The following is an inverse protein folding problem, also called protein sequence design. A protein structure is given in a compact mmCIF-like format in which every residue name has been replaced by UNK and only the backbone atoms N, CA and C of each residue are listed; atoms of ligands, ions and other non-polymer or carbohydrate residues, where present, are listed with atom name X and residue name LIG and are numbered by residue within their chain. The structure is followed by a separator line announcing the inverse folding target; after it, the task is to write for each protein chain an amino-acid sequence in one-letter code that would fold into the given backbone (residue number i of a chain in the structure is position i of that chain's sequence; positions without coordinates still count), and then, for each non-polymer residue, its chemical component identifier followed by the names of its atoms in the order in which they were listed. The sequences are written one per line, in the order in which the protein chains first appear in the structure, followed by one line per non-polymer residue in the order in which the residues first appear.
data_IF_916137073196
#
_entry.id   IF_916137073196
#
_cell.length_a   1.000
_cell.length_b   1.000
_cell.length_c   1.000
_cell.angle_alpha   90.00
_cell.angle_beta   90.00
_cell.angle_gamma   90.00
#
_symmetry.space_group_name_H-M   'P 1'
#
loop_
_entity.id
_entity.type
_entity.pdbx_description
1 polymer ?
#
# COMPACT_ATOMS: atom_id res chain seq x y z
N UNK A 1 -10.61 -20.34 2.30
CA UNK A 1 -9.23 -21.04 2.81
C UNK A 1 -8.95 -21.66 1.56
N UNK A 2 -7.01 -21.93 1.93
CA UNK A 2 -6.09 -22.58 0.95
C UNK A 2 -5.15 -22.93 1.26
N UNK A 3 -4.12 -23.41 0.68
CA UNK A 3 -3.19 -24.29 1.72
C UNK A 3 -3.45 -26.18 1.39
N UNK A 4 -2.84 -26.33 0.21
CA UNK A 4 -2.89 -27.64 0.25
C UNK A 4 -4.07 -28.40 -0.74
N UNK A 5 -5.22 -27.73 -1.00
CA UNK A 5 -6.16 -28.16 -1.24
C UNK A 5 -5.93 -29.11 -2.75
N UNK A 6 -6.42 -29.91 -3.14
CA UNK A 6 -6.14 -30.66 -4.80
C UNK A 6 -7.37 -31.44 -5.05
N UNK A 7 -8.26 -31.81 -4.52
CA UNK A 7 -9.26 -32.35 -4.85
C UNK A 7 -11.03 -32.09 -3.91
N UNK A 8 -11.86 -32.49 -4.13
CA UNK A 8 -12.97 -32.62 -4.22
C UNK A 8 -13.21 -32.64 -2.42
N UNK A 9 -12.55 -34.10 -1.79
CA UNK A 9 -12.27 -34.42 -0.94
C UNK A 9 -11.88 -33.13 0.14
N UNK A 10 -10.90 -32.97 -0.10
CA UNK A 10 -10.21 -31.77 0.65
C UNK A 10 -11.50 -30.15 0.77
N UNK A 11 -12.02 -30.26 -0.51
CA UNK A 11 -12.85 -29.03 -0.12
C UNK A 11 -14.17 -29.72 0.49
N UNK A 12 -14.62 -31.24 0.32
CA UNK A 12 -15.81 -31.11 1.46
C UNK A 12 -15.14 -30.99 3.07
N UNK A 13 -14.17 -31.53 3.34
CA UNK A 13 -13.50 -31.67 4.25
C UNK A 13 -13.29 -29.90 4.84
N UNK A 14 -13.01 -29.28 4.01
CA UNK A 14 -13.09 -27.78 4.50
C UNK A 14 -14.00 -27.25 4.76
N UNK A 15 -15.10 -27.40 3.68
CA UNK A 15 -16.47 -26.67 3.97
C UNK A 15 -17.45 -27.73 5.16
N UNK A 16 -17.09 -28.79 5.70
CA UNK A 16 -17.24 -29.35 7.47
C UNK A 16 -17.05 -28.23 8.08
N UNK A 17 -15.71 -27.80 7.96
CA UNK A 17 -14.70 -27.08 9.11
C UNK A 17 -15.43 -25.89 9.04
N UNK A 18 -16.33 -25.51 7.81
CA UNK A 18 -16.93 -24.48 8.53
C UNK A 18 -15.97 -23.09 7.13
N UNK A 19 -15.25 -23.50 5.43
CA UNK A 19 -14.64 -22.56 4.45
C UNK A 19 -16.20 -22.58 3.84
N UNK A 20 -16.18 -21.44 3.38
CA UNK A 20 -17.31 -21.33 2.07
C UNK A 20 -16.84 -20.76 1.03
N UNK A 21 -15.29 -20.40 0.84
CA UNK A 21 -14.65 -20.41 -0.13
C UNK A 21 -13.34 -21.10 -0.31
N UNK A 22 -12.96 -21.61 -1.41
CA UNK A 22 -11.66 -22.64 -1.68
C UNK A 22 -10.63 -21.95 -2.36
N UNK A 23 -9.59 -21.73 -2.12
CA UNK A 23 -8.84 -21.16 -2.85
C UNK A 23 -7.13 -22.07 -3.41
N UNK A 24 -6.55 -22.33 -4.83
CA UNK A 24 -6.41 -23.27 -5.24
C UNK A 24 -4.90 -22.14 -5.99
N UNK A 25 -3.51 -22.87 -5.05
CA UNK A 25 -2.52 -21.94 -6.07
C UNK A 25 -1.65 -23.18 -6.72
N UNK A 26 -0.73 -23.91 -6.26
CA UNK A 26 -0.10 -24.91 -6.50
C UNK A 26 -0.37 -26.28 -7.21
N UNK A 27 -1.91 -26.87 -7.15
CA UNK A 27 -2.38 -27.11 -7.89
C UNK A 27 -2.98 -27.06 -9.11
N UNK A 28 -3.18 -25.54 -9.29
CA UNK A 28 -3.52 -24.72 -10.75
C UNK A 28 -2.23 -25.08 -11.39
N UNK A 29 -1.00 -24.06 -10.99
CA UNK A 29 0.19 -24.18 -11.80
C UNK A 29 0.58 -25.49 -12.05
N UNK A 30 0.43 -26.98 -11.55
CA UNK A 30 0.49 -28.23 -12.34
C UNK A 30 -0.07 -28.34 -12.57
N UNK A 31 -1.72 -27.74 -12.66
CA UNK A 31 -2.11 -28.07 -14.34
C UNK A 31 -2.09 -27.33 -15.74
N UNK A 32 -1.37 -25.98 -15.22
CA UNK A 32 -0.75 -25.36 -16.32
C UNK A 32 0.64 -26.22 -16.71
N UNK A 33 0.95 -27.13 -16.17
CA UNK A 33 2.59 -28.01 -16.70
C UNK A 33 3.68 -27.94 -15.43
N UNK A 34 3.49 -27.23 -14.42
CA UNK A 34 4.35 -27.47 -13.29
C UNK A 34 5.06 -28.66 -13.30
N UNK A 35 6.01 -29.06 -13.33
CA UNK A 35 6.76 -30.38 -12.84
C UNK A 35 7.05 -30.37 -11.19
N UNK A 36 7.13 -29.00 -10.50
CA UNK A 36 7.44 -29.11 -8.87
C UNK A 36 9.23 -29.20 -9.11
N UNK A 37 9.81 -28.57 -9.92
CA UNK A 37 11.13 -28.23 -9.79
C UNK A 37 11.76 -27.40 -8.75
N UNK A 38 10.76 -26.78 -7.71
CA UNK A 38 11.33 -25.90 -6.67
C UNK A 38 12.19 -25.00 -7.28
N UNK A 39 12.51 -24.21 -8.31
CA UNK A 39 13.66 -23.69 -8.63
C UNK A 39 12.72 -21.84 -8.72
N UNK A 40 11.82 -21.84 -8.31
CA UNK A 40 10.78 -20.69 -8.61
C UNK A 40 12.26 -19.00 -8.14
N UNK A 41 12.65 -19.78 -7.13
CA UNK A 41 13.35 -18.09 -6.74
C UNK A 41 15.01 -18.04 -7.71
N UNK A 42 15.12 -19.21 -8.28
CA UNK A 42 16.32 -19.17 -9.16
C UNK A 42 15.84 -18.31 -10.79
N UNK A 43 15.06 -17.86 -10.91
CA UNK A 43 14.99 -17.46 -12.21
C UNK A 43 14.84 -18.32 -13.66
N UNK A 44 14.94 -20.00 -12.87
CA UNK A 44 15.06 -20.59 -14.18
C UNK A 44 14.21 -22.05 -13.87
N UNK A 45 12.73 -21.74 -14.01
CA UNK A 45 12.08 -22.69 -14.38
C UNK A 45 11.49 -23.20 -15.63
N UNK A 46 12.07 -24.54 -15.75
CA UNK A 46 11.54 -25.36 -16.99
C UNK A 46 11.01 -25.55 -17.90
N UNK A 47 10.11 -24.78 -17.38
CA UNK A 47 8.85 -24.77 -17.66
C UNK A 47 8.21 -23.60 -18.07
N UNK A 48 9.01 -22.27 -17.93
CA UNK A 48 8.34 -21.29 -18.18
C UNK A 48 7.09 -20.58 -17.24
N UNK A 49 7.12 -20.88 -16.38
CA UNK A 49 5.55 -20.67 -15.51
C UNK A 49 6.41 -19.73 -14.28
N UNK A 50 7.19 -19.87 -13.48
CA UNK A 50 7.92 -18.88 -12.33
C UNK A 50 9.29 -18.41 -13.01
N UNK A 51 9.45 -17.41 -14.00
CA UNK A 51 10.36 -17.13 -14.67
C UNK A 51 10.46 -15.83 -15.50
N UNK A 52 10.88 -14.83 -15.47
CA UNK A 52 11.04 -13.58 -16.44
C UNK A 52 12.02 -14.25 -16.91
N UNK A 53 12.68 -14.83 -17.31
CA UNK A 53 13.62 -15.13 -18.59
C UNK A 53 12.62 -15.86 -19.83
N UNK A 54 13.03 -14.52 -21.30
CA UNK A 54 11.85 -14.71 -21.95
C UNK A 54 12.62 -15.77 -22.83
N UNK A 55 13.13 -16.65 -23.02
CA UNK A 55 13.62 -18.02 -23.70
C UNK A 55 13.02 -18.88 -22.54
N UNK A 56 13.14 -18.99 -21.35
CA UNK A 56 12.21 -20.12 -20.71
C UNK A 56 10.63 -19.92 -20.42
N UNK A 57 10.13 -18.34 -20.52
CA UNK A 57 8.81 -17.95 -20.93
C UNK A 57 8.24 -19.08 -22.29
N UNK A 58 8.88 -18.85 -22.97
CA UNK A 58 8.83 -19.27 -24.39
C UNK A 58 7.89 -21.02 -24.34
N UNK A 59 8.51 -21.88 -23.35
CA UNK A 59 8.42 -22.82 -22.99
C UNK A 59 6.94 -23.03 -22.16
N UNK A 60 6.48 -22.33 -22.06
CA UNK A 60 5.29 -22.52 -21.37
C UNK A 60 4.04 -22.86 -21.70
N UNK A 61 3.30 -24.36 -21.65
CA UNK A 61 2.48 -24.96 -22.02
C UNK A 61 1.26 -24.91 -21.65
N UNK A 62 1.03 -23.84 -20.45
CA UNK A 62 -0.61 -23.90 -20.34
C UNK A 62 -1.25 -23.06 -21.11
N UNK A 63 -2.87 -23.92 -21.05
CA UNK A 63 -3.81 -22.70 -21.53
C UNK A 63 -4.93 -23.21 -20.92
N UNK A 64 -5.75 -21.94 -20.48
CA UNK A 64 -6.91 -21.84 -20.08
C UNK A 64 -7.34 -22.87 -19.68
N UNK A 65 -7.45 -23.74 -20.75
CA UNK A 65 -8.57 -24.90 -20.76
C UNK A 65 -8.13 -25.91 -19.38
N UNK A 66 -7.13 -26.09 -19.62
CA UNK A 66 -6.58 -26.89 -18.41
C UNK A 66 -6.73 -26.65 -17.16
N UNK A 67 -7.03 -25.80 -17.14
CA UNK A 67 -7.63 -25.30 -15.19
C UNK A 67 -8.85 -25.36 -15.61
N UNK A 68 -9.68 -25.01 -16.52
CA UNK A 68 -11.30 -24.90 -16.91
C UNK A 68 -11.73 -26.72 -16.49
N UNK A 69 -10.95 -27.68 -17.23
CA UNK A 69 -10.87 -28.95 -16.76
C UNK A 69 -10.72 -29.29 -15.35
N UNK A 70 -9.82 -29.10 -15.23
CA UNK A 70 -9.14 -29.37 -13.55
C UNK A 70 -10.38 -28.83 -12.52
N UNK A 71 -10.64 -27.78 -12.57
CA UNK A 71 -12.13 -27.58 -11.81
C UNK A 71 -13.32 -28.03 -11.97
N UNK A 72 -13.97 -28.19 -13.43
CA UNK A 72 -14.48 -28.97 -13.66
C UNK A 72 -14.39 -30.76 -12.79
N UNK A 73 -13.32 -31.47 -12.86
CA UNK A 73 -13.22 -32.51 -12.42
C UNK A 73 -13.07 -32.26 -10.88
N UNK A 74 -12.22 -31.06 -10.07
CA UNK A 74 -12.69 -31.50 -8.82
C UNK A 74 -14.00 -30.89 -8.35
N UNK A 75 -14.86 -29.99 -9.19
CA UNK A 75 -16.50 -29.92 -8.70
C UNK A 75 -17.07 -31.07 -8.91
N UNK A 76 -17.06 -32.12 -9.84
CA UNK A 76 -17.45 -33.59 -10.39
C UNK A 76 -17.52 -33.96 -8.98
N UNK A 77 -15.94 -34.08 -8.53
CA UNK A 77 -15.87 -35.14 -7.34
C UNK A 77 -16.87 -34.35 -6.09
N UNK A 78 -16.35 -32.86 -6.00
CA UNK A 78 -17.52 -32.65 -4.64
C UNK A 78 -18.95 -32.97 -4.69
N UNK A 79 -19.32 -32.92 -5.83
CA UNK A 79 -21.15 -33.69 -6.73
C UNK A 79 -21.03 -35.09 -5.57
N UNK A 80 -20.47 -35.79 -6.00
CA UNK A 80 -20.09 -36.52 -5.62
C UNK A 80 -19.99 -37.02 -4.65
N UNK A 81 -19.48 -36.86 -3.62
CA UNK A 81 -19.07 -36.95 -2.01
C UNK A 81 -20.51 -36.33 -1.60
N UNK A 82 -21.05 -34.86 -1.98
CA UNK A 82 -22.40 -34.56 -1.93
C UNK A 82 -23.27 -35.75 -2.01
N UNK A 83 -23.60 -36.36 -2.95
CA UNK A 83 -24.60 -37.41 -3.11
C UNK A 83 -24.25 -38.62 -2.28
N UNK A 84 -23.41 -38.89 -2.16
CA UNK A 84 -22.87 -39.85 -1.38
C UNK A 84 -23.32 -39.70 0.19
N UNK A 85 -23.16 -38.67 0.72
CA UNK A 85 -23.50 -38.26 2.03
C UNK A 85 -25.10 -37.65 2.08
N UNK A 86 -25.77 -37.84 1.17
CA UNK A 86 -26.81 -37.55 0.80
C UNK A 86 -27.42 -35.71 0.93
N UNK A 87 -26.49 -35.00 0.77
CA UNK A 87 -26.94 -33.82 0.48
C UNK A 87 -26.28 -33.36 -1.01
N UNK A 88 -27.69 -31.67 -1.07
CA UNK A 88 -27.63 -31.43 -2.92
C UNK A 88 -26.86 -30.45 -2.75
N UNK A 89 -26.14 -29.73 -2.15
CA UNK A 89 -25.62 -28.53 -1.82
C UNK A 89 -23.97 -28.44 -1.12
N UNK A 90 -23.32 -27.66 -1.40
CA UNK A 90 -22.42 -27.59 -0.17
C UNK A 90 -22.93 -26.97 0.92
N UNK A 91 -23.81 -25.93 0.26
CA UNK A 91 -24.74 -24.98 1.19
C UNK A 91 -25.17 -25.67 2.70
N UNK A 92 -25.83 -26.87 2.29
CA UNK A 92 -26.24 -27.62 3.05
C UNK A 92 -25.26 -28.02 4.24
N UNK A 93 -23.50 -28.62 3.93
CA UNK A 93 -23.06 -28.91 5.04
C UNK A 93 -22.05 -28.28 5.20
N UNK A 94 -21.58 -27.12 4.96
CA UNK A 94 -20.97 -25.82 5.25
C UNK A 94 -21.22 -25.46 6.91
N UNK A 95 -19.93 -25.80 7.46
CA UNK A 95 -20.16 -26.26 9.24
C UNK A 95 -20.73 -27.02 10.03
N UNK A 96 -21.04 -28.26 9.52
CA UNK A 96 -21.25 -29.49 9.75
C UNK A 96 -20.63 -30.24 10.23
N UNK A 97 -19.70 -30.13 11.17
CA UNK A 97 -18.51 -30.88 11.85
C UNK A 97 -19.54 -31.94 12.30
N UNK A 98 -20.34 -32.35 12.70
CA UNK A 98 -21.17 -33.63 12.85
C UNK A 98 -20.89 -34.64 11.99
N UNK A 99 -20.87 -34.36 10.47
CA UNK A 99 -20.71 -35.48 9.99
C UNK A 99 -18.76 -36.12 9.61
N UNK A 100 -17.97 -35.45 10.09
CA UNK A 100 -16.92 -35.89 10.02
C UNK A 100 -16.83 -36.72 11.42
N UNK A 101 -16.01 -37.80 11.08
CA UNK A 101 -15.18 -38.58 12.40
C UNK A 101 -13.56 -39.09 11.91
N UNK A 102 -13.01 -39.01 12.83
CA UNK A 102 -11.47 -39.26 12.71
C UNK A 102 -11.18 -40.79 12.73
N UNK A 103 -10.39 -40.81 11.47
CA UNK A 103 -10.24 -42.33 11.23
C UNK A 103 -8.24 -42.47 11.87
N UNK A 104 -7.96 -42.64 13.16
CA UNK A 104 -6.65 -42.04 13.55
C UNK A 104 -6.68 -43.93 13.65
N UNK A 105 -5.33 -44.23 12.94
CA UNK A 105 -4.43 -45.76 12.65
C UNK A 105 -4.29 -45.74 14.65
N UNK A 106 -4.47 -46.98 14.95
CA UNK A 106 -4.38 -47.11 16.23
C UNK A 106 -3.06 -48.12 16.83
N UNK A 107 -2.58 -48.52 15.41
CA UNK A 107 -0.89 -49.55 15.44
C UNK A 107 0.19 -48.67 14.81
N UNK A 108 -0.16 -47.73 14.56
CA UNK A 108 1.07 -46.44 14.25
C UNK A 108 1.62 -45.67 15.77
N UNK A 109 2.66 -45.91 16.37
CA UNK A 109 3.26 -45.89 16.75
C UNK A 109 3.22 -43.71 17.88
N UNK A 110 3.22 -43.07 16.66
CA UNK A 110 3.06 -41.76 16.48
C UNK A 110 1.33 -41.61 16.38
N UNK A 111 0.87 -41.95 15.31
CA UNK A 111 -0.49 -41.91 15.32
C UNK A 111 -0.93 -41.65 16.32
N UNK A 112 -1.51 -42.83 16.81
CA UNK A 112 -2.60 -43.40 17.77
C UNK A 112 -2.23 -42.10 19.08
N UNK A 113 -1.32 -40.96 18.80
CA UNK A 113 -1.25 -39.59 19.95
C UNK A 113 -2.18 -38.78 20.01
N UNK A 114 -2.54 -38.50 18.40
CA UNK A 114 -3.24 -37.18 17.72
C UNK A 114 -4.65 -37.27 18.49
N UNK A 115 -5.18 -36.08 18.93
CA UNK A 115 -6.68 -35.83 19.55
C UNK A 115 -6.93 -34.78 18.50
N UNK A 116 -8.42 -34.78 18.37
CA UNK A 116 -8.70 -33.94 17.31
C UNK A 116 -9.93 -33.43 17.65
N UNK A 117 -9.95 -33.47 18.96
CA UNK A 117 -11.31 -33.13 20.06
C UNK A 117 -11.42 -31.04 19.42
N UNK A 118 -10.26 -30.59 19.80
CA UNK A 118 -10.57 -29.17 19.38
C UNK A 118 -10.65 -28.93 17.87
N UNK A 119 -10.45 -29.66 17.35
CA UNK A 119 -10.64 -29.39 15.79
C UNK A 119 -12.27 -29.78 15.32
N UNK A 120 -12.41 -30.91 15.85
CA UNK A 120 -13.68 -31.41 15.89
C UNK A 120 -14.87 -30.96 16.89
N UNK A 121 -14.82 -29.95 17.29
CA UNK A 121 -15.71 -29.58 18.41
C UNK A 121 -17.19 -29.06 17.46
N UNK A 122 -18.38 -29.29 17.96
CA UNK A 122 -19.10 -28.75 17.16
C UNK A 122 -19.81 -27.68 17.89
N UNK A 123 -20.07 -26.54 16.71
CA UNK A 123 -20.44 -25.24 17.19
C UNK A 123 -22.63 -25.70 17.73
N UNK A 124 -22.58 -24.89 18.00
CA UNK A 124 -23.97 -24.96 18.83
C UNK A 124 -24.86 -24.54 17.33
N UNK A 125 -25.47 -25.55 17.18
CA UNK A 125 -26.35 -25.20 15.76
C UNK A 125 -27.30 -24.71 15.73
N UNK A 126 -27.91 -24.13 16.81
CA UNK A 126 -29.02 -22.91 17.15
C UNK A 126 -28.33 -21.16 16.58
N UNK A 127 -27.12 -21.41 16.61
CA UNK A 127 -26.81 -20.12 15.78
C UNK A 127 -26.22 -19.91 14.15
N UNK A 128 -26.10 -18.96 13.73
CA UNK A 128 -25.68 -19.31 12.61
C UNK A 128 -24.25 -19.83 12.35
N UNK A 129 -24.09 -21.17 11.24
CA UNK A 129 -22.75 -21.31 11.21
C UNK A 129 -21.82 -21.21 9.73
N UNK A 130 -23.22 -20.41 9.21
CA UNK A 130 -22.09 -19.53 8.30
C UNK A 130 -22.34 -18.64 7.98
N UNK A 131 -21.59 -18.05 6.38
CA UNK A 131 -22.71 -16.31 6.38
C UNK A 131 -23.77 -16.15 6.11
N UNK A 132 -24.26 -15.39 6.42
CA UNK A 132 -26.00 -15.44 6.10
C UNK A 132 -26.09 -14.05 5.48
N UNK A 133 -24.63 -12.95 5.19
CA UNK A 133 -25.16 -11.83 4.82
C UNK A 133 -24.19 -11.53 3.39
N UNK A 134 -24.70 -11.57 2.51
CA UNK A 134 -23.42 -11.19 0.95
C UNK A 134 -22.46 -9.99 1.86
N UNK A 135 -23.08 -8.93 2.22
CA UNK A 135 -22.04 -7.37 2.65
C UNK A 135 -22.04 -6.83 3.60
N UNK A 136 -21.09 -6.45 4.24
CA UNK A 136 -21.45 -5.40 5.44
C UNK A 136 -21.62 -4.35 5.69
N UNK A 137 -22.69 -3.81 5.45
CA UNK A 137 -23.48 -2.71 5.10
C UNK A 137 -22.33 -1.55 6.35
N UNK A 138 -21.69 -0.37 5.75
CA UNK A 138 -21.73 1.00 7.17
C UNK A 138 -22.82 1.05 7.23
N UNK A 139 -22.86 1.16 8.74
CA UNK A 139 -24.65 2.05 9.40
C UNK A 139 -24.78 3.37 9.07
N UNK A 140 -25.91 4.09 9.15
CA UNK A 140 -26.05 5.11 8.94
C UNK A 140 -25.93 5.75 9.26
N UNK A 141 -25.60 5.91 10.83
CA UNK A 141 -25.04 7.16 11.61
C UNK A 141 -23.50 6.96 11.86
N UNK A 142 -22.89 6.16 10.95
CA UNK A 142 -21.19 5.90 10.66
C UNK A 142 -21.08 6.14 9.35
N UNK A 143 -21.85 7.23 8.61
CA UNK A 143 -21.12 7.52 6.87
C UNK A 143 -20.79 8.26 6.81
N UNK A 144 -19.59 7.68 6.30
CA UNK A 144 -18.24 8.98 5.62
C UNK A 144 -19.07 10.51 5.60
N UNK A 145 -18.19 11.56 6.11
CA UNK A 145 -18.17 12.51 6.02
C UNK A 145 -18.39 13.22 4.08
N UNK A 146 -17.46 12.33 3.86
CA UNK A 146 -17.24 12.35 1.95
C UNK A 146 -18.42 11.60 1.40
N UNK A 147 -19.30 11.42 1.82
CA UNK A 147 -20.52 11.21 1.03
C UNK A 147 -21.13 12.59 1.03
N UNK A 148 -21.02 13.49 2.06
CA UNK A 148 -21.76 14.65 2.32
C UNK A 148 -21.07 15.58 1.06
N UNK A 149 -20.02 15.69 1.36
CA UNK A 149 -19.28 16.69 0.02
C UNK A 149 -19.11 15.97 -1.09
N UNK A 150 -19.67 14.60 -1.51
CA UNK A 150 -19.56 14.24 -2.57
C UNK A 150 -20.49 15.15 -3.54
N UNK A 151 -21.85 14.94 -2.81
CA UNK A 151 -23.19 15.52 -3.40
C UNK A 151 -22.53 16.88 -4.23
N UNK A 152 -22.14 17.95 -3.47
CA UNK A 152 -21.75 19.08 -4.03
C UNK A 152 -20.57 19.39 -4.75
N UNK A 153 -19.64 18.10 -5.22
CA UNK A 153 -18.55 17.82 -5.87
C UNK A 153 -18.62 17.18 -7.22
N UNK A 154 -19.84 16.07 -7.14
CA UNK A 154 -20.21 15.07 -8.13
C UNK A 154 -20.37 15.56 -9.42
N UNK A 155 -21.42 17.12 -9.52
CA UNK A 155 -21.83 17.71 -10.97
C UNK A 155 -20.31 18.19 -11.44
N UNK A 156 -19.56 18.90 -10.79
CA UNK A 156 -18.31 18.93 -11.25
C UNK A 156 -17.56 18.13 -11.69
N UNK A 157 -17.41 16.77 -11.30
CA UNK A 157 -16.23 15.69 -11.57
C UNK A 157 -17.32 15.14 -13.12
N UNK A 158 -18.71 15.28 -12.71
CA UNK A 158 -19.27 14.62 -14.25
C UNK A 158 -19.13 15.19 -15.20
N UNK A 159 -18.82 16.22 -15.42
CA UNK A 159 -18.57 17.25 -16.32
C UNK A 159 -17.14 18.01 -16.83
N UNK A 160 -16.26 17.10 -15.36
CA UNK A 160 -15.04 17.54 -15.90
C UNK A 160 -14.61 18.92 -15.89
N UNK A 161 -15.36 19.93 -14.81
CA UNK A 161 -15.63 21.20 -14.73
C UNK A 161 -14.69 21.84 -13.24
N UNK A 162 -14.53 22.77 -13.13
CA UNK A 162 -13.14 23.27 -11.77
C UNK A 162 -14.43 23.57 -10.77
N UNK A 163 -13.96 23.16 -9.50
CA UNK A 163 -15.06 23.26 -8.35
C UNK A 163 -13.78 24.05 -6.88
N UNK A 164 -14.27 24.72 -6.35
CA UNK A 164 -13.96 24.99 -5.12
C UNK A 164 -14.96 25.14 -4.04
N UNK A 165 -14.17 24.36 -2.98
CA UNK A 165 -15.37 24.81 -1.42
C UNK A 165 -14.84 24.39 -0.42
N UNK A 166 -15.85 25.03 0.48
CA UNK A 166 -14.96 24.87 1.96
C UNK A 166 -15.66 23.75 2.95
N UNK A 167 -14.69 23.36 3.51
CA UNK A 167 -15.16 22.36 4.52
C UNK A 167 -14.93 22.29 6.05
N UNK A 168 -15.30 22.16 7.07
CA UNK A 168 -14.68 21.46 8.50
C UNK A 168 -14.62 20.19 8.65
N UNK A 169 -13.17 19.97 8.94
CA UNK A 169 -13.04 18.72 9.58
C UNK A 169 -12.61 18.23 11.01
N UNK A 170 -13.32 17.27 11.00
CA UNK A 170 -12.74 16.86 12.70
C UNK A 170 -11.66 15.85 12.56
N UNK A 171 -11.21 14.82 13.95
CA UNK A 171 -10.24 14.08 13.67
C UNK A 171 -11.54 12.53 13.49
N UNK A 172 -12.80 12.45 13.99
CA UNK A 172 -13.55 11.56 13.45
C UNK A 172 -13.71 11.38 11.53
N UNK A 173 -13.73 11.78 11.25
CA UNK A 173 -13.71 12.03 9.70
C UNK A 173 -11.92 11.36 8.87
N UNK A 174 -12.08 10.43 8.86
CA UNK A 174 -11.46 9.46 8.10
C UNK A 174 -11.36 9.46 6.70
N UNK A 175 -9.93 9.10 6.01
CA UNK A 175 -10.24 9.02 5.19
C UNK A 175 -10.70 9.73 3.72
N UNK A 176 -11.13 11.21 4.10
CA UNK A 176 -11.25 12.16 3.70
C UNK A 176 -10.44 12.53 2.22
N UNK A 177 -11.54 12.55 1.23
CA UNK A 177 -11.17 12.65 -0.24
C UNK A 177 -11.08 11.14 -1.02
N UNK A 178 -11.24 10.03 -0.14
CA UNK A 178 -11.09 8.90 -1.21
C UNK A 178 -12.13 8.20 -1.77
N UNK A 179 -13.28 8.84 -1.66
CA UNK A 179 -14.78 8.51 -1.91
C UNK A 179 -14.86 9.59 -3.34
N UNK A 180 -14.01 10.73 -3.19
CA UNK A 180 -14.34 11.76 -4.11
C UNK A 180 -12.95 10.98 -5.35
N UNK A 181 -12.09 10.83 -4.68
CA UNK A 181 -10.82 10.00 -5.78
C UNK A 181 -11.61 8.77 -6.85
N UNK A 182 -12.26 8.07 -5.68
CA UNK A 182 -13.11 7.33 -6.50
C UNK A 182 -13.80 7.24 -7.54
N UNK A 183 -14.72 8.23 -7.16
CA UNK A 183 -15.71 8.75 -8.47
C UNK A 183 -15.14 9.29 -9.89
N UNK A 184 -13.72 10.03 -9.23
CA UNK A 184 -13.16 9.97 -10.36
C UNK A 184 -12.35 9.07 -11.27
N UNK A 185 -11.73 8.65 -10.70
CA UNK A 185 -11.00 6.61 -10.89
C UNK A 185 -12.14 6.09 -12.20
N UNK A 186 -13.59 6.16 -11.22
CA UNK A 186 -14.35 5.16 -12.30
C UNK A 186 -15.11 6.00 -13.33
N UNK A 187 -14.60 7.15 -13.29
CA UNK A 187 -15.21 7.99 -14.89
C UNK A 187 -13.91 8.03 -15.58
N UNK A 188 -12.47 8.47 -15.27
CA UNK A 188 -11.52 8.82 -15.85
C UNK A 188 -10.48 7.86 -16.16
N UNK A 189 -10.25 6.92 -15.26
CA UNK A 189 -9.10 5.83 -15.05
C UNK A 189 -8.37 6.85 -14.15
N UNK A 190 -6.92 6.43 -14.20
CA UNK A 190 -5.93 6.88 -13.77
C UNK A 190 -5.10 7.92 -14.02
N UNK A 191 -6.25 8.34 -15.50
CA UNK A 191 -5.32 9.89 -15.43
C UNK A 191 -5.86 10.51 -14.84
N UNK A 192 -7.10 10.65 -13.68
CA UNK A 192 -7.99 12.02 -13.19
C UNK A 192 -8.39 12.46 -14.42
N UNK A 193 -8.94 13.94 -13.66
CA UNK A 193 -9.83 14.76 -14.29
C UNK A 193 -8.53 15.58 -15.89
N UNK A 194 -8.82 15.41 -16.54
CA UNK A 194 -8.63 15.89 -17.67
C UNK A 194 -8.29 17.61 -17.54
N UNK A 195 -9.34 18.28 -17.62
CA UNK A 195 -9.34 20.01 -17.10
C UNK A 195 -9.60 20.10 -16.03
N UNK A 196 -10.85 20.05 -15.64
CA UNK A 196 -11.04 19.79 -14.18
C UNK A 196 -10.09 20.31 -13.27
N UNK A 197 -10.43 20.86 -12.01
CA UNK A 197 -9.99 20.65 -11.23
C UNK A 197 -10.88 20.88 -9.63
N UNK A 198 -10.48 20.28 -8.59
CA UNK A 198 -11.40 20.01 -7.68
C UNK A 198 -10.68 20.47 -6.59
N UNK A 199 -10.57 21.88 -6.17
CA UNK A 199 -9.71 22.65 -5.04
C UNK A 199 -10.90 22.14 -3.39
N UNK A 200 -10.32 21.66 -2.44
CA UNK A 200 -11.08 21.46 -1.12
C UNK A 200 -10.41 22.29 -0.61
N UNK A 201 -10.69 22.94 0.18
CA UNK A 201 -10.24 24.02 1.14
C UNK A 201 -11.25 23.32 2.76
N UNK A 202 -10.04 23.10 3.57
CA UNK A 202 -10.38 22.65 4.46
C UNK A 202 -10.00 23.10 6.05
N UNK A 203 -10.66 23.29 6.93
CA UNK A 203 -10.55 23.63 8.22
C UNK A 203 -10.06 22.68 9.46
N UNK A 204 -9.78 22.84 10.16
CA UNK A 204 -9.57 21.66 11.36
C UNK A 204 -8.55 20.33 11.39
N UNK A 205 -9.34 19.80 12.19
CA UNK A 205 -7.96 18.46 12.09
C UNK A 205 -8.90 17.29 11.24
N UNK A 206 -7.74 16.81 10.41
CA UNK A 206 -8.11 15.32 9.73
C UNK A 206 -8.38 14.25 10.61
N UNK A 207 -9.03 13.39 9.94
CA UNK A 207 -8.48 11.99 10.59
C UNK A 207 -7.80 11.28 9.80
N UNK A 208 -7.46 9.94 10.21
CA UNK A 208 -6.74 8.80 9.66
C UNK A 208 -6.87 9.08 7.95
N UNK A 209 -5.92 8.82 7.03
CA UNK A 209 -5.53 8.85 5.87
C UNK A 209 -6.25 9.68 5.34
N UNK A 210 -6.08 10.80 5.77
CA UNK A 210 -6.44 11.64 4.97
C UNK A 210 -5.83 11.99 3.49
N UNK A 211 -6.74 12.31 2.25
CA UNK A 211 -6.29 12.23 0.90
C UNK A 211 -5.88 10.93 0.35
N UNK A 212 -5.85 9.37 1.33
CA UNK A 212 -5.53 8.68 0.71
C UNK A 212 -6.06 8.44 -0.86
N UNK A 213 -5.19 7.69 -1.47
CA UNK A 213 -5.23 7.60 -3.11
C UNK A 213 -5.96 8.69 -3.98
N UNK A 214 -5.50 9.89 -3.42
CA UNK A 214 -6.04 10.73 -3.75
C UNK A 214 -5.14 11.09 -6.02
N UNK A 215 -5.96 11.54 -6.69
CA UNK A 215 -5.39 11.72 -7.97
C UNK A 215 -5.20 12.76 -8.85
N UNK A 216 -4.96 12.79 -10.09
CA UNK A 216 -4.77 13.90 -10.57
C UNK A 216 -6.23 14.51 -10.75
N UNK A 217 -6.05 16.35 -10.70
CA UNK A 217 -7.32 17.12 -10.51
C UNK A 217 -7.81 16.85 -9.19
N UNK A 218 -7.20 16.20 -8.46
CA UNK A 218 -7.60 16.74 -6.95
C UNK A 218 -6.70 18.04 -6.32
N UNK A 219 -7.49 19.00 -5.45
CA UNK A 219 -6.16 19.85 -4.87
C UNK A 219 -6.87 19.83 -3.03
N UNK A 220 -6.14 19.19 -2.03
CA UNK A 220 -6.96 19.18 -0.78
C UNK A 220 -6.15 19.74 -0.07
N UNK A 221 -6.50 21.27 0.43
CA UNK A 221 -5.35 22.14 1.10
C UNK A 221 -6.52 22.22 2.31
N UNK A 222 -5.50 21.78 3.47
CA UNK A 222 -5.96 21.96 4.90
C UNK A 222 -5.22 22.89 5.91
N UNK A 223 -6.04 23.75 6.48
CA UNK A 223 -5.55 24.60 7.58
C UNK A 223 -5.54 23.85 8.42
N UNK A 224 -4.59 23.50 9.38
CA UNK A 224 -4.78 22.94 10.74
C UNK A 224 -3.93 21.71 10.86
N UNK A 225 -4.31 20.89 11.28
CA UNK A 225 -3.45 19.36 11.44
C UNK A 225 -4.10 17.98 10.95
N UNK A 226 -3.23 17.28 10.61
CA UNK A 226 -3.54 16.05 10.44
C UNK A 226 -3.36 15.05 11.18
N UNK A 227 -3.55 13.94 11.23
CA UNK A 227 -3.23 12.52 11.58
C UNK A 227 -2.75 11.59 10.46
N UNK A 228 -2.33 10.29 10.98
CA UNK A 228 -1.58 9.11 10.39
C UNK A 228 -2.01 9.12 9.12
N UNK A 229 -1.25 8.48 7.95
CA UNK A 229 -1.41 8.27 6.28
C UNK A 229 -1.77 8.78 5.79
N UNK A 230 -1.65 10.57 5.94
CA UNK A 230 -1.86 11.20 4.76
C UNK A 230 -1.28 10.90 3.52
N UNK A 231 -2.07 10.90 2.57
CA UNK A 231 -1.83 10.62 0.87
C UNK A 231 -0.93 9.12 0.56
N UNK A 232 -1.42 8.40 1.81
CA UNK A 232 -1.67 7.09 1.53
C UNK A 232 -2.10 6.22 0.11
N UNK A 233 -1.25 5.73 -0.32
CA UNK A 233 -1.43 5.26 -2.20
C UNK A 233 -1.56 6.10 -3.39
N UNK A 234 -1.59 7.53 -2.39
CA UNK A 234 -1.56 8.48 -3.52
C UNK A 234 -1.14 8.49 -4.87
N UNK A 235 -1.69 9.18 -5.71
CA UNK A 235 -1.57 8.34 -6.97
C UNK A 235 -1.49 9.80 -8.47
N UNK A 236 -1.67 10.89 -7.33
CA UNK A 236 -1.30 12.15 -8.11
C UNK A 236 -2.33 13.47 -7.11
N UNK A 237 -2.27 14.76 -7.87
CA UNK A 237 -3.11 15.81 -7.41
C UNK A 237 -2.00 16.19 -6.55
N UNK A 238 -2.73 17.40 -5.30
CA UNK A 238 -1.85 17.93 -4.67
C UNK A 238 -2.43 18.00 -3.01
N UNK A 239 -1.82 17.49 -2.61
CA UNK A 239 -2.46 17.86 -0.83
C UNK A 239 -1.46 19.08 0.06
N UNK A 240 -2.08 19.87 0.75
CA UNK A 240 -1.52 20.98 1.30
C UNK A 240 -1.99 20.57 2.82
N UNK A 241 -0.87 21.12 4.02
CA UNK A 241 -0.90 21.40 5.45
C UNK A 241 -0.64 22.35 5.60
N UNK A 242 -1.18 23.39 6.41
CA UNK A 242 -0.94 24.57 7.45
C UNK A 242 -1.35 25.06 8.38
N UNK A 243 -0.82 25.39 8.99
CA UNK A 243 -0.57 25.89 10.42
C UNK A 243 -1.99 27.41 10.27
N UNK A 244 -3.39 26.86 11.17
CA UNK A 244 -3.88 28.15 10.49
C UNK A 244 -2.85 29.17 11.50
N UNK A 245 -3.29 30.75 10.97
CA UNK A 245 -2.91 32.09 10.93
C UNK A 245 -2.65 32.38 12.64
N UNK A 246 -4.11 31.94 13.46
CA UNK A 246 -4.05 32.18 15.04
C UNK A 246 -2.73 31.26 15.70
N UNK A 247 -2.15 30.43 14.86
CA UNK A 247 -0.88 29.59 15.54
C UNK A 247 0.35 30.48 15.54
N UNK A 248 0.59 30.34 16.96
CA UNK A 248 1.59 31.75 17.29
C UNK A 248 3.05 30.98 17.24
N UNK A 249 3.28 29.64 17.27
CA UNK A 249 4.12 28.56 17.31
C UNK A 249 5.09 29.23 15.89
N UNK A 250 6.08 28.06 15.59
CA UNK A 250 7.04 27.74 14.71
C UNK A 250 6.71 26.27 13.90
N UNK A 251 6.54 26.43 12.66
CA UNK A 251 5.97 25.12 11.98
C UNK A 251 7.22 23.92 12.23
N UNK A 252 8.18 24.36 11.77
CA UNK A 252 9.37 23.74 11.24
C UNK A 252 10.30 23.50 12.70
N UNK A 253 9.42 23.73 14.10
CA UNK A 253 9.80 22.92 15.33
C UNK A 253 8.19 21.97 15.87
N UNK A 254 6.56 22.32 15.46
CA UNK A 254 5.69 21.26 15.97
C UNK A 254 5.37 20.45 14.91
N UNK A 255 4.50 19.47 15.75
CA UNK A 255 4.02 18.51 15.04
C UNK A 255 2.91 18.57 14.52
N UNK A 256 2.49 18.62 13.06
CA UNK A 256 1.57 19.11 12.29
C UNK A 256 0.93 17.88 11.55
N UNK A 257 1.41 16.78 11.40
CA UNK A 257 0.77 15.52 10.62
C UNK A 257 1.15 14.55 11.31
N UNK A 258 1.10 12.78 11.45
CA UNK A 258 1.42 11.81 11.73
C UNK A 258 2.44 10.96 11.25
N UNK A 259 2.15 9.58 10.98
CA UNK A 259 2.91 8.87 10.89
C UNK A 259 3.01 8.20 9.31
N UNK A 260 3.40 7.53 8.99
CA UNK A 260 3.43 7.17 7.55
C UNK A 260 2.88 7.46 6.31
N UNK A 261 3.13 8.89 6.47
CA UNK A 261 2.45 9.54 5.65
C UNK A 261 3.33 9.19 4.08
N UNK A 262 1.73 8.71 3.10
CA UNK A 262 2.69 8.67 1.43
C UNK A 262 3.10 7.32 1.57
N UNK A 263 2.43 6.59 2.24
CA UNK A 263 2.86 5.65 2.01
C UNK A 263 2.18 4.44 0.91
N UNK A 264 3.12 4.20 0.40
CA UNK A 264 3.61 3.39 -1.07
C UNK A 264 3.16 3.92 -2.10
N UNK A 265 3.19 5.64 -1.96
CA UNK A 265 2.50 6.33 -3.09
C UNK A 265 3.20 6.19 -4.74
N UNK A 266 2.47 6.49 -5.66
CA UNK A 266 3.10 5.96 -6.96
C UNK A 266 3.15 7.79 -7.82
N UNK A 267 2.59 8.55 -7.33
CA UNK A 267 2.55 10.22 -8.05
C UNK A 267 2.06 11.08 -7.08
N UNK A 268 1.85 12.69 -7.50
CA UNK A 268 1.40 13.42 -6.68
C UNK A 268 2.08 14.30 -5.74
N UNK A 269 1.91 15.31 -5.10
CA UNK A 269 2.68 16.09 -4.56
C UNK A 269 1.78 16.82 -3.05
N UNK A 270 3.00 16.82 -2.10
CA UNK A 270 2.48 16.82 -1.00
C UNK A 270 3.32 17.69 -0.22
N UNK A 271 2.67 18.85 0.43
CA UNK A 271 3.49 20.38 0.86
C UNK A 271 2.76 20.17 2.28
N UNK A 272 3.61 19.99 3.27
CA UNK A 272 3.15 20.14 4.83
C UNK A 272 4.57 21.43 5.41
N UNK A 273 3.62 22.55 6.32
CA UNK A 273 4.14 23.30 7.10
C UNK A 273 4.03 22.93 8.27
N UNK A 274 5.39 21.89 8.26
CA UNK A 274 5.45 21.63 10.15
C UNK A 274 6.49 20.24 10.04
N UNK A 275 6.48 19.64 11.58
CA UNK A 275 7.24 18.16 11.45
C UNK A 275 5.93 16.76 11.27
N UNK A 276 6.68 16.15 10.86
CA UNK A 276 5.84 14.75 10.61
C UNK A 276 6.22 13.50 11.53
N UNK A 277 5.51 12.90 11.86
CA UNK A 277 5.81 11.09 12.33
C UNK A 277 6.87 10.83 11.88
N UNK A 278 6.71 9.17 12.14
CA UNK A 278 8.17 8.46 11.86
C UNK A 278 7.15 7.75 10.35
N UNK A 279 7.96 7.02 9.76
CA UNK A 279 7.93 6.38 8.38
C UNK A 279 7.14 7.53 7.63
N UNK A 280 7.99 9.00 7.16
CA UNK A 280 7.38 9.77 6.47
C UNK A 280 8.20 8.64 4.86
N UNK A 281 7.03 8.76 4.02
CA UNK A 281 7.37 8.34 2.77
C UNK A 281 7.63 6.99 2.05
N UNK A 282 7.72 6.22 3.29
CA UNK A 282 7.75 4.64 3.32
C UNK A 282 7.27 4.10 2.58
N UNK A 283 8.08 3.20 1.51
CA UNK A 283 7.41 2.62 0.15
C UNK A 283 7.06 3.74 -0.84
N UNK A 284 7.48 5.15 -1.11
CA UNK A 284 7.14 6.59 -1.51
C UNK A 284 7.70 5.77 -3.52
N UNK A 285 7.20 5.60 -4.23
CA UNK A 285 7.55 5.10 -5.35
C UNK A 285 7.14 6.46 -6.41
N UNK A 286 6.95 7.61 -6.62
CA UNK A 286 6.78 8.47 -7.37
C UNK A 286 6.21 10.20 -7.06
N UNK A 287 5.90 9.78 -5.75
CA UNK A 287 5.23 10.95 -4.95
C UNK A 287 6.67 11.76 -4.63
N UNK A 288 6.45 13.43 -4.70
CA UNK A 288 7.20 14.54 -4.41
C UNK A 288 6.54 14.94 -3.19
N UNK A 289 7.29 15.09 -2.30
CA UNK A 289 7.16 16.17 -0.95
C UNK A 289 7.83 16.84 -0.08
N UNK A 290 7.39 18.08 0.29
CA UNK A 290 7.63 19.28 0.92
C UNK A 290 7.32 18.98 2.48
N UNK A 291 8.16 19.03 3.52
CA UNK A 291 7.99 18.81 4.76
C UNK A 291 9.03 20.13 5.79
N UNK A 292 8.84 20.17 6.88
CA UNK A 292 9.28 21.02 7.65
C UNK A 292 10.44 19.88 8.87
N UNK A 293 10.43 19.05 8.97
CA UNK A 293 10.90 18.42 9.95
C UNK A 293 10.27 16.52 9.69
N UNK A 294 11.09 15.42 10.06
CA UNK A 294 10.66 14.26 9.88
C UNK A 294 10.95 13.28 11.23
N UNK A 295 10.12 12.22 11.87
CA UNK A 295 10.48 11.64 12.75
C UNK A 295 11.16 10.20 11.97
N UNK A 296 11.29 9.16 13.34
CA UNK A 296 12.80 7.88 12.97
C UNK A 296 12.09 7.28 11.10
N UNK A 297 12.81 6.55 10.93
CA UNK A 297 12.57 5.84 9.07
C UNK A 297 12.39 6.41 8.37
N UNK A 298 12.42 8.12 8.01
CA UNK A 298 12.07 8.34 6.67
C UNK A 298 12.69 8.04 5.65
N UNK A 299 11.42 8.14 4.51
CA UNK A 299 12.26 7.14 3.56
C UNK A 299 12.12 6.02 3.21
N UNK A 300 11.93 5.33 4.40
CA UNK A 300 12.42 3.38 4.62
C UNK A 300 11.59 3.21 3.59
N UNK A 301 12.60 1.83 2.66
CA UNK A 301 11.71 1.14 1.17
C UNK A 301 11.45 2.27 0.17
N UNK A 302 11.72 3.49 0.17
CA UNK A 302 11.63 4.33 -1.10
C UNK A 302 12.08 3.57 -1.80
N UNK A 303 11.19 3.92 -3.06
CA UNK A 303 12.35 3.49 -4.56
C UNK A 303 11.62 4.08 -5.77
N UNK A 304 11.35 5.29 -5.51
CA UNK A 304 11.17 6.56 -6.48
C UNK A 304 10.49 7.58 -5.70
N UNK A 305 10.78 8.73 -6.63
CA UNK A 305 9.92 10.61 -6.05
C UNK A 305 11.31 11.25 -5.26
N UNK A 306 10.80 12.16 -4.52
CA UNK A 306 11.53 13.64 -4.60
C UNK A 306 11.03 13.79 -3.37
N UNK A 307 12.03 14.18 -2.24
CA UNK A 307 11.50 14.39 -1.04
C UNK A 307 12.53 15.63 -0.64
N UNK A 308 11.94 17.02 -0.59
CA UNK A 308 12.67 17.48 0.80
C UNK A 308 12.21 17.96 1.84
N UNK A 309 13.30 18.32 2.86
CA UNK A 309 13.26 18.12 4.15
C UNK A 309 13.97 19.31 4.56
N UNK A 310 12.94 20.31 5.24
CA UNK A 310 13.61 21.52 5.88
C UNK A 310 13.44 21.55 7.12
N UNK A 311 13.93 20.84 7.86
CA UNK A 311 14.66 20.96 9.08
C UNK A 311 14.81 19.28 9.40
N UNK A 312 15.00 18.63 11.09
CA UNK A 312 15.74 17.60 11.32
C UNK A 312 15.11 16.40 10.74
N UNK A 313 15.82 15.31 10.75
CA UNK A 313 15.38 14.03 10.34
C UNK A 313 15.56 13.22 11.59
N UNK A 314 14.81 11.47 11.77
CA UNK A 314 14.62 10.92 12.99
C UNK A 314 16.04 10.23 12.68
N UNK A 315 16.62 9.10 13.41
CA UNK A 315 17.39 7.97 12.92
C UNK A 315 16.70 6.98 12.10
N UNK A 316 18.10 6.20 11.55
CA UNK A 316 17.09 4.85 10.60
C UNK A 316 16.77 5.34 9.40
N UNK A 317 17.29 6.92 8.91
CA UNK A 317 16.63 7.56 7.76
C UNK A 317 17.18 6.64 6.35
N UNK A 318 16.26 6.15 5.38
CA UNK A 318 16.92 5.73 4.19
C UNK A 318 17.08 3.87 3.93
N UNK A 319 16.60 3.25 5.27
CA UNK A 319 16.83 2.27 5.20
C UNK A 319 16.13 1.47 4.42
N UNK A 320 16.55 0.58 3.55
CA UNK A 320 15.92 -0.31 2.63
C UNK A 320 15.47 0.66 1.15
N UNK A 321 16.05 1.83 1.34
CA UNK A 321 15.63 2.69 -0.05
C UNK A 321 16.99 2.46 -1.13
N UNK A 322 15.75 2.50 -2.02
CA UNK A 322 16.72 0.98 -3.54
C UNK A 322 16.56 2.48 -4.74
N UNK A 323 15.62 3.63 -4.30
CA UNK A 323 15.81 4.50 -5.31
C UNK A 323 14.78 5.97 -4.96
N UNK A 324 14.95 6.80 -5.68
CA UNK A 324 14.29 8.40 -5.74
C UNK A 324 15.51 9.21 -5.18
N UNK A 325 15.28 10.65 -4.71
CA UNK A 325 16.33 11.31 -3.98
C UNK A 325 15.37 11.86 -2.81
N UNK A 326 16.42 12.26 -1.84
CA UNK A 326 15.66 13.61 -0.71
C UNK A 326 16.76 14.47 -0.75
N UNK A 327 16.50 15.27 -0.47
CA UNK A 327 17.34 17.05 -0.32
C UNK A 327 16.90 16.94 1.67
N UNK A 328 17.89 17.30 2.10
CA UNK A 328 17.53 17.91 3.74
C UNK A 328 18.42 18.84 3.83
N UNK A 329 17.63 19.49 4.46
CA UNK A 329 18.49 21.13 5.12
C UNK A 329 19.21 20.77 5.98
N UNK A 330 20.33 20.76 6.55
CA UNK A 330 21.35 20.61 7.38
C UNK A 330 21.97 21.57 7.91
N UNK A 331 21.49 22.44 8.56
CA UNK A 331 22.68 23.35 8.94
C UNK A 331 23.55 23.24 10.32
N UNK A 332 23.13 21.81 11.05
CA UNK A 332 23.95 21.40 12.14
C UNK A 332 24.70 20.34 11.87
N UNK A 333 24.81 19.44 10.65
CA UNK A 333 26.07 18.79 10.20
C UNK A 333 25.28 17.55 10.31
N UNK A 334 23.72 17.07 11.26
CA UNK A 334 23.42 15.74 11.51
C UNK A 334 23.25 14.97 10.71
N UNK A 335 22.96 15.06 9.23
CA UNK A 335 22.15 13.78 8.77
C UNK A 335 23.43 12.31 8.69
N UNK A 336 24.59 12.79 8.27
CA UNK A 336 25.31 11.54 8.30
C UNK A 336 25.62 10.88 9.36
N UNK A 337 25.24 11.22 10.83
CA UNK A 337 25.38 9.83 12.21
C UNK A 337 23.55 9.63 11.73
N UNK A 338 22.60 9.85 10.76
CA UNK A 338 21.22 9.44 11.25
C UNK A 338 20.60 8.70 10.48
N UNK A 339 21.55 8.30 8.72
CA UNK A 339 21.09 7.95 7.64
C UNK A 339 21.51 6.30 7.73
N UNK A 340 20.82 5.45 7.08
CA UNK A 340 20.96 4.02 7.04
C UNK A 340 22.05 3.85 6.33
N UNK A 341 23.36 3.83 6.51
CA UNK A 341 24.33 3.59 5.50
C UNK A 341 24.82 2.27 4.60
N UNK A 342 24.09 1.51 4.98
CA UNK A 342 24.02 -0.21 4.49
C UNK A 342 22.89 0.29 2.92
N UNK A 343 22.85 0.99 3.02
CA UNK A 343 21.23 1.43 1.69
C UNK A 343 21.29 2.74 1.22
N UNK A 344 21.79 3.52 2.04
CA UNK A 344 22.27 5.41 1.34
C UNK A 344 23.12 5.68 1.57
N UNK A 345 23.74 6.71 0.73
CA UNK A 345 24.86 7.94 0.83
C UNK A 345 24.59 8.74 0.92
N UNK A 346 24.72 9.69 1.39
CA UNK A 346 25.16 11.46 1.18
C UNK A 346 26.02 11.84 -0.30
N UNK A 347 25.69 12.60 -0.92
CA UNK A 347 26.24 12.84 -2.38
C UNK A 347 26.26 14.91 -2.19
N UNK A 348 27.47 15.59 -2.95
CA UNK A 348 26.93 16.73 -3.18
C UNK A 348 25.84 17.28 -3.81
N UNK A 349 25.32 18.83 -3.98
CA UNK A 349 24.20 18.66 -4.83
C UNK A 349 25.44 19.34 -6.46
N UNK A 350 24.62 18.95 -7.35
CA UNK A 350 24.94 19.19 -8.88
C UNK A 350 23.77 20.35 -9.03
N UNK A 351 23.62 20.74 -10.04
CA UNK A 351 23.25 22.02 -10.62
C UNK A 351 22.04 22.24 -10.99
N UNK A 352 21.09 20.49 -11.42
CA UNK A 352 20.12 20.41 -11.39
C UNK A 352 19.34 20.05 -9.68
N UNK A 353 20.34 19.43 -8.84
CA UNK A 353 19.42 19.59 -7.44
C UNK A 353 19.33 21.07 -6.88
N UNK A 354 20.23 22.09 -7.41
CA UNK A 354 19.89 23.16 -6.76
C UNK A 354 18.76 23.92 -7.19
N UNK A 355 18.42 23.81 -8.35
CA UNK A 355 17.49 24.33 -9.26
C UNK A 355 15.67 23.11 -8.60
N UNK A 356 16.27 21.81 -8.49
CA UNK A 356 15.01 21.63 -8.36
C UNK A 356 14.78 21.98 -6.66
N UNK A 357 15.81 22.05 -5.97
CA UNK A 357 15.66 22.61 -4.47
C UNK A 357 14.34 23.88 -4.32
N UNK A 358 15.17 24.86 -5.15
CA UNK A 358 14.71 26.02 -5.50
C UNK A 358 13.12 25.93 -5.99
N UNK A 359 12.83 25.11 -7.12
CA UNK A 359 11.49 25.31 -7.23
C UNK A 359 10.82 24.39 -6.23
N UNK A 360 11.09 23.97 -5.61
CA UNK A 360 10.12 22.87 -4.46
C UNK A 360 10.21 23.65 -3.33
N UNK A 361 10.91 24.72 -3.08
CA UNK A 361 10.64 26.05 -2.11
C UNK A 361 9.47 27.11 -2.36
N UNK A 362 10.02 27.12 -3.87
CA UNK A 362 8.89 27.94 -4.43
C UNK A 362 7.12 27.77 -4.02
N UNK A 363 7.25 26.59 -4.40
CA UNK A 363 5.95 25.74 -4.53
C UNK A 363 5.48 25.90 -2.91
N UNK A 364 6.24 25.21 -2.23
CA UNK A 364 6.49 25.19 -0.44
C UNK A 364 5.50 26.21 -0.28
N UNK A 365 6.85 27.42 -0.39
CA UNK A 365 5.77 28.84 0.03
C UNK A 365 4.97 29.23 -0.30
N UNK A 366 4.66 29.07 -1.51
CA UNK A 366 3.04 29.61 -2.33
C UNK A 366 2.21 28.90 -1.69
N UNK A 367 2.27 27.53 -1.50
CA UNK A 367 1.21 26.78 -0.96
C UNK A 367 0.77 26.94 0.77
N UNK A 368 1.96 26.91 1.31
CA UNK A 368 2.06 26.57 2.57
C UNK A 368 2.04 28.27 3.52
N UNK A 369 3.00 29.18 2.88
CA UNK A 369 3.48 30.19 3.20
C UNK A 369 4.67 29.90 4.70
N UNK A 370 5.25 28.93 4.25
CA UNK A 370 6.20 28.51 5.06
C UNK A 370 7.50 29.56 5.36
N UNK A 371 7.56 29.94 6.89
CA UNK A 371 8.75 30.79 7.13
C UNK A 371 10.09 30.39 6.81
N UNK A 372 10.09 29.18 7.03
CA UNK A 372 11.80 28.80 6.92
C UNK A 372 12.10 28.52 5.31
N UNK A 373 10.90 28.39 4.51
CA UNK A 373 10.92 28.07 3.33
C UNK A 373 11.49 29.31 2.91
N UNK A 374 10.80 30.53 3.27
CA UNK A 374 11.17 31.42 2.94
C UNK A 374 12.51 32.29 2.82
N UNK A 375 12.72 32.17 4.52
CA UNK A 375 14.13 32.73 4.82
C UNK A 375 15.21 31.52 4.19
N UNK A 376 15.00 30.47 3.97
CA UNK A 376 15.84 29.76 2.87
C UNK A 376 16.30 30.78 1.62
N UNK A 377 14.73 30.93 1.00
CA UNK A 377 15.09 31.39 -0.26
C UNK A 377 15.21 32.67 -0.76
N UNK A 378 15.22 33.60 0.41
CA UNK A 378 15.51 35.04 0.41
C UNK A 378 17.30 34.61 0.66
N UNK A 379 18.08 34.14 1.53
CA UNK A 379 19.30 33.84 1.53
C UNK A 379 19.83 32.48 0.88
N UNK A 380 19.14 32.45 -0.36
CA UNK A 380 19.33 30.79 -1.05
C UNK A 380 21.03 30.69 -1.36
N UNK A 381 21.93 31.76 -1.96
CA UNK A 381 23.10 31.66 -1.99
C UNK A 381 23.69 30.83 -0.99
N UNK A 382 23.41 31.52 0.22
CA UNK A 382 24.32 31.16 1.30
C UNK A 382 23.46 29.25 2.13
N UNK A 383 22.35 29.25 2.16
CA UNK A 383 21.79 28.49 2.44
C UNK A 383 21.83 26.84 1.63
N UNK A 384 22.04 27.07 0.05
CA UNK A 384 21.94 26.14 -0.48
C UNK A 384 23.07 25.50 0.24
N UNK A 385 24.13 25.58 0.70
CA UNK A 385 25.48 24.93 0.89
C UNK A 385 24.99 24.14 2.40
N UNK A 386 23.82 24.41 2.98
CA UNK A 386 23.21 23.42 3.83
C UNK A 386 22.55 22.35 3.54
N UNK A 387 22.48 22.06 2.65
CA UNK A 387 21.20 20.99 1.85
C UNK A 387 22.65 19.84 1.27
N UNK A 388 22.28 18.53 1.95
CA UNK A 388 22.83 17.53 1.61
C UNK A 388 22.06 16.16 0.98
N UNK A 389 22.92 16.13 -0.42
CA UNK A 389 21.79 14.94 -0.95
C UNK A 389 21.70 13.46 -0.78
N UNK A 390 20.56 12.98 -0.53
CA UNK A 390 20.60 11.73 0.56
C UNK A 390 20.18 10.53 -1.18
N UNK A 391 20.99 9.70 -1.30
CA UNK A 391 20.62 8.75 -2.91
C UNK A 391 20.87 7.01 -2.32
N UNK A 392 20.07 6.12 -2.76
CA UNK A 392 20.24 4.48 -2.53
C UNK A 392 21.69 4.57 -3.06
N UNK A 393 22.70 3.21 -2.42
CA UNK A 393 23.52 3.54 -2.80
C UNK A 393 23.59 2.14 -4.11
N UNK A 394 24.22 2.32 -5.13
CA UNK A 394 23.81 1.32 -6.11
C UNK A 394 24.25 -0.27 -5.77
N UNK A 395 22.87 -0.88 -5.73
CA UNK A 395 23.17 -2.66 -5.46
C UNK A 395 24.08 -3.19 -6.55
N UNK A 396 24.85 -3.73 -6.09
CA UNK A 396 25.45 -4.58 -6.67
C UNK A 396 24.42 -5.35 -7.49
N UNK A 397 24.39 -5.38 -8.82
CA UNK A 397 23.21 -5.91 -10.04
C UNK A 397 23.74 -7.67 -9.47
N UNK A 398 23.14 -8.48 -8.97
CA UNK A 398 23.88 -9.73 -9.18
C UNK A 398 23.83 -9.99 -10.61
N UNK A 399 25.68 -10.51 -10.84
CA UNK A 399 26.16 -10.35 -11.64
C UNK A 399 25.56 -11.12 -12.51
N UNK A 400 24.79 -10.84 -13.72
CA UNK A 400 23.76 -11.94 -14.74
C UNK A 400 24.32 -12.73 -15.30
N UNK A 401 25.55 -12.79 -15.64
CA UNK A 401 26.62 -13.61 -16.20
C UNK A 401 27.34 -14.54 -15.09
N UNK A 402 26.89 -15.18 -14.69
CA UNK A 402 27.60 -16.18 -13.87
C UNK A 402 26.97 -17.74 -14.32
N UNK A 403 26.92 -18.01 -15.35
CA UNK A 403 26.89 -19.48 -16.12
C UNK A 403 27.63 -20.34 -15.95
N UNK A 404 28.22 -20.29 -14.38
CA UNK A 404 29.22 -21.26 -14.22
C UNK A 404 29.29 -21.71 -12.34
N UNK A 405 28.62 -22.21 -11.83
CA UNK A 405 28.53 -23.00 -10.71
C UNK A 405 30.44 -23.47 -10.09
N UNK A 406 31.10 -22.31 -10.21
CA UNK A 406 32.35 -22.74 -9.72
C UNK A 406 31.94 -23.27 -8.69
N UNK A 407 31.74 -24.32 -7.56
CA UNK A 407 32.27 -24.88 -6.70
C UNK A 407 33.70 -24.80 -6.90
N UNK A 408 34.12 -24.19 -5.69
CA UNK A 408 35.41 -24.37 -5.28
C UNK A 408 35.83 -25.08 -3.85
N UNK A 409 36.51 -26.24 -3.69
CA UNK A 409 36.83 -26.75 -2.48
C UNK A 409 36.89 -25.94 -1.28
#
# INVERSE_FOLDING_TARGET
VDGGIKTGRDIIIGALLGAEEFGFGTALMVAEGCVMARQCHLNTCPVGITTQDKRLREKFPGKPEHIINYLKFVAQEVRQYLADMGYKSLDEIIGRVDLLKPAIPTDHYKAKKLKLDYVLQKPDFSKPIKCIQDTNPIPQSKQPFDLEVLKDVLPAIEKDENFSGFYVLRNTYRSFGTRIAHEIVKRYGDRGLRTGKLELNLRGTAGQSFGAFCVPGMILSLTGQANDYVGKGMAGGVIIIKPPKEFKGESHKNVIAGNTILYGATGGQVYISGIVGERFAVRNSGATAVVEGVGDHGCEYMTEGTVLILGKIGINFGAGMTGGTAYIYDPEGEVDRKINKSYVKTEALEEEDIEEINKLLLKHVAYTESKIAKHILDNFKEEINNFVKVVAIESKKPALDTDEAVVGK
#
